data_IF_204802428899
#
_entry.id   IF_204802428899
#
_cell.length_a   1.000
_cell.length_b   1.000
_cell.length_c   1.000
_cell.angle_alpha   90.00
_cell.angle_beta   90.00
_cell.angle_gamma   90.00
#
_symmetry.space_group_name_H-M   'P 1'
#
loop_
_entity.id
_entity.type
_entity.pdbx_description
1 polymer ?
#
# COMPACT_ATOMS: atom_id res chain seq x y z
N UNK A 1 40.59 9.75 7.99
CA UNK A 1 40.84 8.37 8.06
C UNK A 1 39.58 7.46 8.66
N UNK A 2 37.97 7.66 8.63
CA UNK A 2 37.11 6.77 9.51
C UNK A 2 35.72 6.35 8.43
N UNK A 3 36.37 5.24 7.81
CA UNK A 3 35.77 3.96 6.75
C UNK A 3 35.66 2.90 7.20
N UNK A 4 35.56 2.55 8.24
CA UNK A 4 35.93 0.70 8.20
C UNK A 4 34.73 0.43 9.26
N UNK A 5 34.10 0.69 10.13
CA UNK A 5 33.16 0.11 11.03
C UNK A 5 31.81 0.14 11.20
N UNK A 6 30.91 0.88 10.03
CA UNK A 6 29.63 1.03 9.74
C UNK A 6 28.95 0.04 9.67
N UNK A 7 29.57 -1.22 8.67
CA UNK A 7 29.03 -2.30 8.07
C UNK A 7 28.33 -3.42 8.40
N UNK A 8 29.49 -3.57 10.17
CA UNK A 8 28.54 -4.64 11.04
C UNK A 8 27.21 -4.28 12.05
N UNK A 9 27.24 -2.70 12.50
CA UNK A 9 26.10 -2.67 12.72
C UNK A 9 25.06 -2.44 11.91
N UNK A 10 24.95 -2.00 10.66
CA UNK A 10 23.93 -1.92 9.94
C UNK A 10 23.62 -3.76 9.28
N UNK A 11 24.46 -4.49 9.46
CA UNK A 11 24.05 -5.86 9.53
C UNK A 11 22.83 -6.42 10.34
N UNK A 12 23.64 -6.46 11.94
CA UNK A 12 23.06 -6.31 12.84
C UNK A 12 21.22 -5.67 13.06
N UNK A 13 21.37 -4.43 12.69
CA UNK A 13 20.17 -3.46 12.78
C UNK A 13 19.20 -4.66 11.53
N UNK A 14 19.22 -4.78 10.62
CA UNK A 14 18.77 -5.75 9.24
C UNK A 14 18.36 -6.77 10.09
N UNK A 15 19.11 -7.67 10.62
CA UNK A 15 18.40 -8.84 11.37
C UNK A 15 17.84 -9.01 12.66
N UNK A 16 18.20 -7.68 12.95
CA UNK A 16 16.67 -7.80 14.84
C UNK A 16 15.50 -7.21 13.71
N UNK A 17 15.84 -6.16 12.64
CA UNK A 17 14.20 -5.63 12.08
C UNK A 17 13.59 -6.75 11.28
N UNK A 18 14.32 -7.59 10.73
CA UNK A 18 13.55 -8.63 9.99
C UNK A 18 12.84 -9.82 10.84
N UNK A 19 13.65 -10.13 11.79
CA UNK A 19 13.64 -11.64 12.46
C UNK A 19 12.92 -11.11 14.34
N UNK A 20 13.00 -10.13 14.52
CA UNK A 20 12.93 -10.23 15.56
C UNK A 20 12.14 -8.10 16.25
N UNK A 21 11.52 -8.95 17.35
CA UNK A 21 10.42 -7.45 17.44
C UNK A 21 11.17 -6.61 18.45
N UNK A 22 11.24 -5.34 18.26
CA UNK A 22 11.67 -4.23 19.08
C UNK A 22 10.86 -3.14 19.47
N UNK A 23 11.14 -2.48 20.29
CA UNK A 23 10.72 -1.14 20.90
C UNK A 23 9.52 -0.65 20.11
N UNK A 24 9.30 -0.52 18.71
CA UNK A 24 8.64 0.07 18.10
C UNK A 24 7.51 -0.29 17.50
N UNK A 25 5.87 -0.99 17.82
CA UNK A 25 5.19 -2.00 17.56
C UNK A 25 4.89 -1.92 16.07
N UNK A 26 4.66 -1.09 15.69
CA UNK A 26 3.74 -0.60 14.63
C UNK A 26 4.59 -0.78 13.36
N UNK A 27 5.74 -0.12 13.24
CA UNK A 27 6.79 -0.40 12.25
C UNK A 27 7.33 -2.02 11.91
N UNK A 28 7.10 -3.23 13.24
CA UNK A 28 7.51 -3.73 13.06
C UNK A 28 6.63 -5.03 12.43
N UNK A 29 5.23 -4.46 12.72
CA UNK A 29 4.38 -5.63 11.72
C UNK A 29 4.31 -5.12 10.42
N UNK A 30 5.29 -4.52 9.97
CA UNK A 30 5.44 -4.14 8.38
C UNK A 30 6.95 -4.44 7.70
N UNK A 31 7.52 -4.33 8.79
CA UNK A 31 8.69 -4.54 8.37
C UNK A 31 9.64 -6.42 8.72
N UNK A 32 8.57 -6.78 9.39
CA UNK A 32 9.25 -8.47 9.82
C UNK A 32 8.48 -9.19 9.38
N UNK A 33 9.74 -9.94 9.08
CA UNK A 33 9.29 -10.80 7.67
C UNK A 33 8.21 -11.66 7.77
N UNK A 34 7.82 -12.49 9.07
CA UNK A 34 6.68 -13.37 9.23
C UNK A 34 5.40 -12.49 9.36
N UNK A 35 5.51 -11.32 10.36
CA UNK A 35 4.23 -10.48 10.85
C UNK A 35 4.17 -9.85 9.53
N UNK A 36 4.75 -9.31 8.20
CA UNK A 36 4.13 -8.97 6.93
C UNK A 36 3.51 -9.51 6.47
N UNK A 37 3.70 -10.84 6.61
CA UNK A 37 3.01 -11.75 5.60
C UNK A 37 1.75 -11.90 6.28
N UNK A 38 1.37 -12.04 7.52
CA UNK A 38 0.41 -12.33 7.91
C UNK A 38 -0.50 -10.99 7.87
N UNK A 39 -0.16 -9.73 8.24
CA UNK A 39 -1.40 -8.50 8.02
C UNK A 39 -0.93 -8.22 6.40
N UNK A 40 -0.17 -8.46 5.32
CA UNK A 40 -0.93 -8.18 4.05
C UNK A 40 -2.30 -8.80 3.61
N UNK A 41 -1.73 -10.06 4.06
CA UNK A 41 -3.02 -11.40 4.10
C UNK A 41 -4.33 -10.63 5.37
N UNK A 42 -4.12 -10.45 5.65
CA UNK A 42 -5.42 -10.56 6.51
C UNK A 42 -5.95 -8.48 6.48
N UNK A 43 -5.58 -7.99 5.92
CA UNK A 43 -5.75 -6.81 5.33
C UNK A 43 -6.16 -6.47 3.72
N UNK A 44 -5.98 -7.39 3.05
CA UNK A 44 -6.35 -7.97 1.74
C UNK A 44 -7.32 -9.15 1.52
N UNK A 45 -7.63 -9.52 2.72
CA UNK A 45 -8.31 -10.72 2.39
C UNK A 45 -9.89 -10.17 2.66
N UNK A 46 -10.85 -10.47 2.01
CA UNK A 46 -11.99 -10.40 1.83
C UNK A 46 -13.40 -11.05 1.36
N UNK A 47 -13.84 -11.52 2.24
CA UNK A 47 -14.84 -12.53 2.34
C UNK A 47 -16.18 -11.98 1.49
N UNK A 48 -16.22 -11.24 1.10
CA UNK A 48 -17.55 -10.63 0.53
C UNK A 48 -16.94 -10.44 -1.65
N UNK A 49 -15.73 -11.17 -1.70
CA UNK A 49 -14.96 -11.41 -2.79
C UNK A 49 -15.59 -12.67 -3.47
N UNK A 50 -16.00 -13.06 -4.99
CA UNK A 50 -16.04 -14.11 -5.12
C UNK A 50 -14.42 -15.25 -4.58
N UNK A 51 -13.43 -14.14 -4.86
CA UNK A 51 -11.82 -14.75 -4.50
C UNK A 51 -12.02 -14.05 -3.58
N UNK A 52 -11.85 -14.55 -2.32
CA UNK A 52 -11.69 -13.94 -1.15
C UNK A 52 -10.23 -13.67 -0.85
N UNK A 53 -9.33 -13.93 -1.79
CA UNK A 53 -7.71 -13.83 -1.76
C UNK A 53 -7.72 -13.00 -3.33
N UNK A 54 -8.47 -12.59 -3.67
CA UNK A 54 -8.35 -11.54 -4.64
C UNK A 54 -7.11 -10.48 -4.48
N UNK A 55 -7.83 -9.45 -4.05
CA UNK A 55 -6.48 -8.32 -3.19
C UNK A 55 -5.17 -8.89 -3.05
N UNK A 56 -5.05 -9.60 -2.18
CA UNK A 56 -4.06 -10.76 -1.69
C UNK A 56 -3.05 -11.03 -3.18
N UNK A 57 -3.63 -11.97 -4.18
CA UNK A 57 -2.97 -11.92 -5.46
C UNK A 57 -2.48 -11.14 -5.86
N UNK A 58 -3.39 -9.85 -6.06
CA UNK A 58 -3.06 -8.60 -6.36
C UNK A 58 -1.34 -7.85 -5.92
N UNK A 59 -1.77 -7.91 -4.51
CA UNK A 59 -0.42 -7.39 -3.50
C UNK A 59 0.57 -8.21 -4.12
N UNK A 60 0.88 -9.15 -4.51
CA UNK A 60 1.70 -10.41 -4.59
C UNK A 60 2.89 -10.07 -5.48
N UNK A 61 1.86 -9.54 -7.09
CA UNK A 61 2.53 -8.72 -7.95
C UNK A 61 3.45 -6.83 -7.49
N UNK A 62 4.53 -6.70 -8.05
CA UNK A 62 5.11 -5.78 -7.16
C UNK A 62 5.42 -5.64 -5.48
N UNK A 63 4.96 -6.98 -5.30
CA UNK A 63 5.21 -6.90 -3.08
C UNK A 63 6.04 -5.97 -2.51
N UNK A 64 7.42 -5.96 -2.97
CA UNK A 64 7.85 -5.22 -2.16
C UNK A 64 8.09 -3.46 -2.15
N UNK A 65 7.07 -3.05 -3.63
CA UNK A 65 6.80 -2.07 -3.13
C UNK A 65 6.05 -1.16 -3.09
N UNK A 66 4.73 -2.41 -3.01
CA UNK A 66 3.37 -1.87 -2.55
C UNK A 66 3.54 -2.08 -0.91
N UNK A 67 4.28 -2.55 -0.25
CA UNK A 67 4.37 -2.99 0.87
C UNK A 67 5.41 -1.51 1.40
N UNK A 68 6.42 -0.99 0.30
CA UNK A 68 7.25 -0.50 1.01
C UNK A 68 6.21 1.36 1.16
N UNK A 69 5.72 1.46 -0.29
CA UNK A 69 5.17 2.76 -0.80
C UNK A 69 3.31 2.57 0.28
N UNK A 70 2.48 1.42 0.26
CA UNK A 70 1.39 1.48 0.41
C UNK A 70 1.34 1.35 2.30
N UNK A 71 1.93 0.32 2.61
CA UNK A 71 1.67 -0.34 3.96
C UNK A 71 2.35 0.52 5.40
N UNK A 72 3.50 1.48 4.03
CA UNK A 72 3.77 2.47 5.60
C UNK A 72 3.06 3.58 5.69
N UNK A 73 1.85 3.96 5.22
CA UNK A 73 1.01 4.93 5.58
C UNK A 73 0.42 4.05 7.10
N UNK A 74 -0.02 5.38 7.89
CA UNK A 74 -0.81 4.96 9.27
C UNK A 74 -2.29 4.44 8.59
N UNK A 75 -3.26 4.91 7.75
CA UNK A 75 -4.24 4.62 7.30
C UNK A 75 -4.59 3.03 7.23
N UNK A 76 -4.16 2.63 6.79
CA UNK A 76 -3.45 1.30 5.87
C UNK A 76 -4.13 0.12 7.27
N UNK A 77 -3.78 0.48 8.43
CA UNK A 77 -4.09 -0.60 9.04
C UNK A 77 -5.57 -0.98 9.52
N UNK A 78 -6.48 0.39 9.14
CA UNK A 78 -7.61 -0.06 8.71
C UNK A 78 -7.97 -1.53 7.61
N UNK A 79 -9.08 -1.99 7.77
CA UNK A 79 -8.88 -3.49 6.67
C UNK A 79 -10.10 -2.61 5.38
N UNK A 80 -11.52 -1.63 5.33
CA UNK A 80 -11.89 -1.33 5.19
C UNK A 80 -11.36 -0.23 3.99
N UNK A 81 -10.42 0.65 4.26
CA UNK A 81 -9.55 1.22 3.93
C UNK A 81 -8.45 0.74 2.84
N UNK A 82 -8.25 -0.40 3.08
CA UNK A 82 -7.48 -1.53 2.74
C UNK A 82 -8.13 -1.92 1.46
N UNK A 83 -9.07 -2.67 1.88
CA UNK A 83 -10.16 -2.86 0.44
C UNK A 83 -10.21 -1.90 -0.60
N UNK A 84 -10.80 -1.27 -0.02
CA UNK A 84 -11.21 0.02 -0.91
C UNK A 84 -10.17 0.93 -1.89
N UNK A 85 -8.79 0.81 -0.68
CA UNK A 85 -7.80 1.19 -1.81
C UNK A 85 -7.09 0.27 -2.94
N UNK A 86 -7.35 -1.09 -2.87
CA UNK A 86 -6.91 -2.03 -3.08
C UNK A 86 -7.59 -2.03 -4.27
N UNK A 87 -8.69 -2.21 -4.72
CA UNK A 87 -10.02 -2.26 -5.47
C UNK A 87 -9.62 -1.29 -6.37
N UNK A 88 -9.36 0.10 -6.26
CA UNK A 88 -9.24 1.24 -7.03
C UNK A 88 -7.89 0.81 -7.77
N UNK A 89 -7.00 0.47 -7.12
CA UNK A 89 -5.72 0.13 -7.77
C UNK A 89 -5.52 -0.73 -8.73
N UNK A 90 -6.46 -1.95 -8.11
CA UNK A 90 -6.59 -3.22 -9.37
C UNK A 90 -7.62 -2.66 -10.45
N UNK A 91 -8.44 -2.05 -10.33
CA UNK A 91 -9.57 -1.73 -11.17
C UNK A 91 -9.03 -0.93 -12.35
N UNK A 92 -8.16 0.73 -11.78
CA UNK A 92 -7.12 1.45 -12.62
C UNK A 92 -6.26 0.54 -13.21
N UNK A 93 -5.24 -0.24 -12.70
CA UNK A 93 -4.83 -1.27 -13.19
C UNK A 93 -5.17 -2.29 -14.90
N UNK A 94 -6.16 -2.67 -14.12
CA UNK A 94 -7.32 -3.31 -15.14
C UNK A 94 -7.94 -2.69 -16.69
N UNK A 95 -7.74 -1.69 -16.70
CA UNK A 95 -8.57 -0.27 -17.57
C UNK A 95 -6.77 -0.16 -18.13
N UNK A 96 -6.25 -0.65 -17.53
CA UNK A 96 -4.77 0.21 -17.81
C UNK A 96 -4.27 1.31 -17.88
N UNK A 97 -5.12 1.84 -17.19
CA UNK A 97 -4.45 3.71 -16.34
C UNK A 97 -3.02 3.80 -16.32
N UNK A 98 -2.68 4.35 -17.25
CA UNK A 98 -1.55 5.26 -16.95
C UNK A 98 -1.63 6.83 -16.91
N UNK A 99 -0.34 7.21 -16.31
CA UNK A 99 -0.41 9.24 -16.29
C UNK A 99 1.01 9.04 -17.21
N UNK A 100 0.60 10.02 -18.20
CA UNK A 100 1.74 10.54 -19.87
C UNK A 100 2.65 10.95 -18.42
N UNK A 101 4.06 10.43 -19.19
CA UNK A 101 5.36 10.89 -18.54
C UNK A 101 5.53 10.06 -16.96
N UNK A 102 4.86 9.19 -16.65
CA UNK A 102 4.97 8.86 -15.33
C UNK A 102 5.20 7.22 -15.77
N UNK A 103 5.72 6.49 -14.31
CA UNK A 103 6.05 5.23 -14.30
C UNK A 103 4.55 4.70 -13.66
N UNK A 104 4.77 3.07 -13.74
CA UNK A 104 3.61 2.91 -13.41
C UNK A 104 3.24 2.92 -12.01
N UNK A 105 4.79 2.32 -11.38
CA UNK A 105 4.71 3.18 -9.52
C UNK A 105 4.01 4.28 -8.56
N UNK A 106 4.12 5.14 -9.73
CA UNK A 106 3.94 6.73 -9.71
C UNK A 106 2.33 6.04 -9.49
N UNK A 107 1.57 5.56 -9.83
CA UNK A 107 0.33 5.21 -9.22
C UNK A 107 0.25 5.14 -8.17
N UNK A 108 0.76 4.51 -7.17
CA UNK A 108 1.01 4.19 -6.19
C UNK A 108 1.06 5.23 -5.19
N UNK A 109 2.26 6.07 -5.87
CA UNK A 109 2.39 7.44 -5.02
C UNK A 109 1.48 8.46 -5.02
N UNK A 110 0.60 8.50 -6.22
CA UNK A 110 -0.20 9.67 -6.23
C UNK A 110 -1.82 9.57 -5.53
N UNK A 111 -2.30 8.26 -5.54
CA UNK A 111 -3.39 7.62 -4.85
C UNK A 111 -2.88 7.55 -3.45
N UNK A 112 -1.57 7.03 -2.59
CA UNK A 112 -1.23 7.49 -1.35
C UNK A 112 -1.38 8.99 -1.53
N UNK A 113 -0.90 9.99 -1.88
CA UNK A 113 -0.71 11.39 -1.61
C UNK A 113 -2.67 11.84 -1.42
N UNK A 114 -3.08 11.43 -2.57
CA UNK A 114 -4.49 11.71 -2.19
C UNK A 114 -5.55 11.20 -0.45
N UNK A 115 -4.92 9.70 -0.52
CA UNK A 115 -5.61 9.60 1.13
C UNK A 115 -4.73 10.15 1.97
N UNK A 116 -3.84 10.93 2.14
CA UNK A 116 -3.23 11.42 3.00
C UNK A 116 -4.20 12.79 3.04
N UNK A 117 -3.70 13.05 2.08
CA UNK A 117 -5.01 14.93 1.69
C UNK A 117 -6.25 14.07 2.21
N UNK A 118 -6.66 13.96 1.94
CA UNK A 118 -8.35 13.19 2.18
C UNK A 118 -8.51 12.98 3.88
N UNK A 119 -7.47 11.98 4.11
CA UNK A 119 -7.28 11.87 5.74
C UNK A 119 -6.96 13.16 6.66
N UNK A 120 -6.31 14.25 6.09
CA UNK A 120 -6.52 15.48 6.42
C UNK A 120 -7.99 16.43 7.06
N UNK A 121 -8.72 16.35 5.33
CA UNK A 121 -10.01 16.98 5.76
C UNK A 121 -11.29 16.05 5.96
N UNK A 122 -10.86 14.74 6.02
CA UNK A 122 -12.47 13.72 6.68
C UNK A 122 -11.78 12.64 7.72
N UNK A 123 -12.31 11.75 8.40
CA UNK A 123 -11.93 11.03 9.17
C UNK A 123 -11.97 9.33 8.55
N UNK A 124 -10.94 9.30 7.32
CA UNK A 124 -11.42 7.97 6.63
C UNK A 124 -12.26 6.84 7.08
N UNK A 125 -11.95 6.47 8.35
CA UNK A 125 -12.94 5.40 9.11
C UNK A 125 -13.90 5.62 9.00
N UNK A 126 -15.15 6.27 8.26
CA UNK A 126 -16.48 6.44 8.38
C UNK A 126 -16.88 6.40 6.85
N UNK A 127 -15.77 6.20 6.11
CA UNK A 127 -15.96 6.00 4.43
C UNK A 127 -16.22 4.16 4.53
N UNK A 128 -17.21 3.56 3.62
CA UNK A 128 -16.71 2.33 3.30
C UNK A 128 -16.30 1.69 2.35
N UNK A 129 -15.92 0.52 1.89
CA UNK A 129 -14.62 0.13 0.99
C UNK A 129 -15.06 0.78 -0.38
N UNK A 130 -15.99 0.84 -0.27
CA UNK A 130 -17.15 0.90 -1.88
C UNK A 130 -16.95 2.79 -1.73
N UNK A 131 -16.96 3.05 -1.04
CA UNK A 131 -17.46 4.61 -1.19
C UNK A 131 -15.97 5.61 -1.17
N UNK A 132 -14.76 4.68 -0.40
CA UNK A 132 -13.48 5.20 -0.93
C UNK A 132 -12.77 4.64 -2.16
N UNK A 133 -13.61 3.80 -2.67
CA UNK A 133 -13.05 2.80 -3.51
C UNK A 133 -13.61 3.78 -4.75
N UNK A 134 -14.74 4.97 -4.76
CA UNK A 134 -14.89 5.26 -6.39
C UNK A 134 -14.35 6.66 -5.63
N UNK A 135 -14.37 7.11 -4.23
CA UNK A 135 -13.68 8.73 -4.75
C UNK A 135 -12.51 8.36 -5.01
N UNK A 136 -11.17 7.21 -4.61
CA UNK A 136 -10.28 7.39 -4.97
C UNK A 136 -9.80 7.18 -6.64
N UNK A 137 -11.06 6.45 -7.53
CA UNK A 137 -10.77 6.24 -9.10
C UNK A 137 -11.39 7.75 -9.26
N UNK A 138 -12.69 9.21 -9.19
CA UNK A 138 -12.98 9.51 -9.30
C UNK A 138 -11.86 10.72 -9.16
N UNK A 139 -10.70 10.95 -8.35
CA UNK A 139 -9.32 11.07 -8.03
C UNK A 139 -9.09 10.91 -9.24
N UNK A 140 -8.04 9.93 -9.69
CA UNK A 140 -7.42 9.18 -10.19
C UNK A 140 -7.42 9.71 -11.68
N UNK A 141 -9.12 9.40 -12.13
CA UNK A 141 -9.36 9.83 -13.62
C UNK A 141 -9.25 11.34 -13.89
N UNK A 142 -9.25 12.44 -12.62
CA UNK A 142 -9.25 13.63 -13.12
C UNK A 142 -7.77 14.17 -12.67
N UNK A 143 -6.66 13.43 -13.16
CA UNK A 143 -5.64 14.06 -13.06
C UNK A 143 -5.30 14.51 -14.87
N UNK A 144 -4.36 15.12 -14.91
CA UNK A 144 -4.12 15.32 -15.99
C UNK A 144 -3.13 14.71 -16.42
N UNK A 145 -3.93 14.24 -18.19
CA UNK A 145 -2.39 13.43 -19.02
C UNK A 145 -2.93 12.01 -18.46
N UNK A 146 -3.72 11.42 -18.00
CA UNK A 146 -4.80 10.41 -17.79
C UNK A 146 -4.97 9.67 -19.37
N UNK A 147 -4.30 7.83 -19.30
CA UNK A 147 -4.66 7.38 -20.65
C UNK A 147 -5.43 5.90 -20.14
N UNK A 148 -6.23 5.36 -20.38
CA UNK A 148 -6.79 4.48 -20.25
C UNK A 148 -6.76 3.52 -21.32
N UNK A 149 -6.54 2.37 -21.54
CA UNK A 149 -6.98 1.35 -22.85
C UNK A 149 -8.19 0.68 -22.59
N UNK A 150 -8.44 0.67 -24.38
CA UNK A 150 -9.97 0.33 -24.41
C UNK A 150 -9.63 -1.30 -23.83
#
# INVERSE_FOLDING_TARGET
MQLICTNGLEGETKVRTRFFFGQNKKRFLITNSLSKLWWCGRLTYDEQRKDPFELTKYLIDDYATKMLIIFSNNYISNHDITVGLFSALKYLEDIGYKIKGKNHRDVYYEVTKYLNVLGGTYILAYFTSEELEQKIIKYMMSIKGVICTE
#
